data_IF_428941343411
#
_entry.id   IF_428941343411
#
_cell.length_a   1.000
_cell.length_b   1.000
_cell.length_c   1.000
_cell.angle_alpha   90.00
_cell.angle_beta   90.00
_cell.angle_gamma   90.00
#
_symmetry.space_group_name_H-M   'P 1'
#
loop_
_entity.id
_entity.type
_entity.pdbx_description
1 polymer ?
#
# COMPACT_ATOMS: atom_id res chain seq x y z
N UNK A 1 -31.57 -11.75 12.33
CA UNK A 1 -31.21 -10.79 13.57
C UNK A 1 -29.72 -10.35 12.94
N UNK A 2 -28.97 -9.82 12.67
CA UNK A 2 -27.39 -9.61 12.73
C UNK A 2 -27.14 -9.33 14.51
N UNK A 3 -26.26 -10.24 14.99
CA UNK A 3 -25.81 -9.46 16.47
C UNK A 3 -24.82 -8.03 16.02
N UNK A 4 -25.02 -7.49 17.37
CA UNK A 4 -24.07 -6.13 17.51
C UNK A 4 -22.50 -6.48 16.91
N UNK A 5 -22.11 -7.50 17.18
CA UNK A 5 -20.71 -8.05 17.05
C UNK A 5 -20.54 -8.11 15.17
N UNK A 6 -21.81 -8.39 14.82
CA UNK A 6 -21.69 -8.89 12.99
C UNK A 6 -22.18 -7.31 12.48
N UNK A 7 -22.96 -7.02 12.77
CA UNK A 7 -22.94 -5.32 12.23
C UNK A 7 -21.81 -4.36 12.28
N UNK A 8 -21.15 -4.53 13.44
CA UNK A 8 -19.63 -4.00 13.40
C UNK A 8 -18.45 -4.43 12.84
N UNK A 9 -18.76 -5.78 12.92
CA UNK A 9 -17.57 -6.50 11.23
C UNK A 9 -18.02 -5.65 10.26
N UNK A 10 -19.00 -5.82 9.44
CA UNK A 10 -19.66 -5.57 8.50
C UNK A 10 -19.20 -3.90 8.61
N UNK A 11 -19.44 -3.15 9.24
CA UNK A 11 -19.32 -1.94 9.08
C UNK A 11 -18.04 -1.36 9.23
N UNK A 12 -16.92 -2.44 9.99
CA UNK A 12 -15.43 -2.18 10.15
C UNK A 12 -15.08 -2.24 8.50
N UNK A 13 -15.28 -3.70 7.84
CA UNK A 13 -14.70 -4.43 6.61
C UNK A 13 -15.34 -3.21 5.57
N UNK A 14 -16.52 -2.91 5.62
CA UNK A 14 -16.66 -1.73 4.72
C UNK A 14 -16.04 -0.66 4.67
N UNK A 15 -15.48 -0.10 5.62
CA UNK A 15 -14.75 1.39 5.72
C UNK A 15 -13.22 0.48 5.35
N UNK A 16 -12.78 0.17 5.60
CA UNK A 16 -11.14 -0.70 5.42
C UNK A 16 -11.32 -1.12 3.65
N UNK A 17 -12.73 -1.57 2.98
CA UNK A 17 -12.80 -1.61 1.68
C UNK A 17 -12.93 -0.15 1.32
N UNK A 18 -12.88 0.42 1.55
CA UNK A 18 -13.86 1.81 1.14
C UNK A 18 -11.88 2.70 0.94
N UNK A 19 -11.62 2.88 1.83
CA UNK A 19 -9.90 2.94 2.42
C UNK A 19 -9.39 2.39 1.34
N UNK A 20 -9.02 1.26 1.73
CA UNK A 20 -7.91 0.55 0.77
C UNK A 20 -7.96 0.26 -0.51
N UNK A 21 -9.53 1.16 -0.81
CA UNK A 21 -9.56 1.64 -2.37
C UNK A 21 -9.20 3.02 -2.93
N UNK A 22 -9.44 3.78 -1.23
CA UNK A 22 -9.00 4.93 -2.16
C UNK A 22 -7.43 5.45 -1.93
N UNK A 23 -6.90 4.80 -0.98
CA UNK A 23 -5.42 4.84 -0.75
C UNK A 23 -4.33 4.46 -1.36
N UNK A 24 -3.59 5.32 -2.01
CA UNK A 24 -2.51 4.58 -2.77
C UNK A 24 -1.43 4.04 -2.51
N UNK A 25 -1.38 3.54 -1.49
CA UNK A 25 -0.14 2.30 -0.76
C UNK A 25 -0.84 1.63 0.10
N UNK A 26 -2.08 1.68 0.54
CA UNK A 26 -2.65 0.49 1.36
C UNK A 26 -3.63 -0.74 0.76
N UNK A 27 -3.32 -2.01 0.85
CA UNK A 27 -4.05 -3.14 -0.23
C UNK A 27 -4.51 -4.13 0.84
N UNK A 28 -5.73 -4.63 0.98
CA UNK A 28 -6.33 -5.38 1.61
C UNK A 28 -5.57 -6.99 0.59
N UNK A 29 -4.96 -7.91 0.59
CA UNK A 29 -4.46 -8.63 0.15
C UNK A 29 -5.78 -10.21 0.29
N UNK A 30 -6.13 -10.54 1.24
CA UNK A 30 -6.62 -11.22 1.53
C UNK A 30 -7.95 -11.23 2.99
N UNK A 31 -8.90 -11.83 3.13
CA UNK A 31 -9.70 -11.68 3.95
C UNK A 31 -10.38 -13.37 4.52
N UNK A 32 -10.60 -13.07 5.88
CA UNK A 32 -11.44 -14.44 5.98
C UNK A 32 -12.71 -14.43 7.02
N UNK A 33 -13.74 -15.11 6.72
CA UNK A 33 -14.80 -15.10 7.31
C UNK A 33 -16.23 -14.29 6.71
N UNK A 34 -17.09 -14.07 7.06
CA UNK A 34 -18.20 -13.32 6.73
C UNK A 34 -19.43 -13.12 7.83
N UNK A 35 -19.10 -12.16 8.33
CA UNK A 35 -18.05 -11.03 7.88
C UNK A 35 -16.39 -10.80 8.42
N UNK A 36 -15.80 -10.73 7.78
CA UNK A 36 -14.41 -10.81 8.18
C UNK A 36 -14.20 -10.36 9.40
N UNK A 37 -13.18 -11.73 10.24
CA UNK A 37 -12.55 -11.65 11.42
C UNK A 37 -10.86 -11.61 10.85
N UNK A 38 -10.36 -11.83 9.97
CA UNK A 38 -9.12 -11.81 9.87
C UNK A 38 -8.80 -11.06 8.28
N UNK A 39 -7.81 -10.20 8.03
CA UNK A 39 -7.51 -9.68 7.34
C UNK A 39 -5.97 -9.50 7.19
N UNK A 40 -5.30 -9.69 5.64
CA UNK A 40 -3.62 -9.72 5.66
C UNK A 40 -3.99 -8.56 4.53
N UNK A 41 -3.14 -6.86 5.18
CA UNK A 41 -3.07 -6.02 4.37
C UNK A 41 -1.42 -5.37 3.81
N UNK A 42 -1.36 -5.20 3.08
CA UNK A 42 -0.41 -4.44 2.01
C UNK A 42 0.02 -3.09 2.38
N UNK A 43 1.33 -2.77 2.96
CA UNK A 43 1.85 -1.36 3.16
C UNK A 43 2.69 -1.27 2.16
N UNK A 44 2.75 -0.26 1.25
CA UNK A 44 3.87 0.54 0.01
C UNK A 44 4.40 1.10 1.10
N UNK A 45 5.22 1.31 2.33
CA UNK A 45 5.41 2.44 3.12
C UNK A 45 7.48 2.05 3.16
N UNK A 46 8.04 3.04 3.21
CA UNK A 46 9.50 3.10 3.39
C UNK A 46 9.74 2.86 5.15
N UNK A 47 10.55 1.84 5.73
CA UNK A 47 10.53 1.68 6.86
C UNK A 47 12.12 0.71 7.07
N UNK A 48 12.04 0.50 8.33
CA UNK A 48 13.73 -0.14 8.83
C UNK A 48 13.07 -1.63 8.64
N UNK A 49 14.80 -2.42 8.45
CA UNK A 49 14.74 -3.69 8.87
C UNK A 49 16.17 -3.73 9.30
N UNK A 50 16.57 -4.61 10.31
CA UNK A 50 17.91 -4.91 10.74
C UNK A 50 17.90 -6.45 10.22
N UNK A 51 19.61 -6.60 9.92
CA UNK A 51 20.03 -8.02 9.86
C UNK A 51 21.44 -7.68 10.46
N UNK A 52 21.62 -8.69 11.59
CA UNK A 52 22.99 -8.55 12.57
C UNK A 52 23.17 -7.00 12.37
N UNK A 53 24.08 -6.33 12.44
CA UNK A 53 24.42 -4.97 12.38
C UNK A 53 23.93 -3.55 11.58
N UNK A 54 23.35 -4.15 10.56
CA UNK A 54 23.59 -3.40 9.28
C UNK A 54 21.29 -3.31 9.16
N UNK A 55 21.35 -1.90 9.12
CA UNK A 55 19.80 -1.33 9.21
C UNK A 55 19.88 -0.78 7.56
N UNK A 56 18.74 -1.42 6.96
CA UNK A 56 18.15 -1.36 5.39
C UNK A 56 16.92 -0.88 5.90
N UNK A 57 16.84 0.22 4.59
CA UNK A 57 15.27 0.33 4.26
C UNK A 57 14.43 -0.66 3.48
N UNK A 58 13.22 -1.13 3.43
CA UNK A 58 12.43 -1.39 3.05
C UNK A 58 10.89 -1.47 2.91
N UNK A 59 10.31 -1.40 1.40
CA UNK A 59 9.57 -0.21 1.01
C UNK A 59 8.09 -0.85 0.78
N UNK A 60 8.09 -2.97 1.59
CA UNK A 60 6.56 -3.46 1.53
C UNK A 60 6.58 -4.05 2.57
N UNK A 61 5.61 -3.92 3.15
CA UNK A 61 5.43 -4.88 4.40
C UNK A 61 3.66 -5.56 4.65
N UNK A 62 4.03 -6.23 5.04
CA UNK A 62 2.66 -7.64 5.29
C UNK A 62 2.14 -7.44 6.51
N UNK A 63 0.80 -6.97 7.23
CA UNK A 63 0.48 -7.14 7.79
C UNK A 63 -0.75 -7.85 8.22
N UNK A 64 -1.30 -8.29 9.37
CA UNK A 64 -1.82 -9.83 9.78
C UNK A 64 -3.16 -8.87 10.99
N UNK A 65 -4.23 -8.70 10.88
CA UNK A 65 -5.10 -7.94 11.91
C UNK A 65 -6.16 -9.42 12.22
N UNK A 66 -6.54 -9.82 13.28
CA UNK A 66 -7.31 -10.63 13.80
C UNK A 66 -8.23 -9.73 14.75
N UNK A 67 -9.52 -9.98 14.90
CA UNK A 67 -10.45 -9.71 15.49
C UNK A 67 -11.28 -10.81 16.42
N UNK A 68 -10.55 -10.82 17.97
CA UNK A 68 -11.19 -11.76 18.83
C UNK A 68 -12.57 -12.04 18.69
N UNK A 69 -13.03 -13.28 18.96
CA UNK A 69 -14.71 -13.62 19.12
C UNK A 69 -15.28 -12.72 20.07
N UNK A 70 -14.79 -11.80 20.85
CA UNK A 70 -15.39 -10.91 21.62
C UNK A 70 -15.12 -9.21 21.72
N UNK A 71 -14.38 -9.42 20.12
CA UNK A 71 -14.42 -8.00 19.53
C UNK A 71 -16.60 -6.91 19.07
N UNK A 72 -16.26 -5.91 19.29
CA UNK A 72 -15.15 -4.97 19.74
C UNK A 72 -14.67 -4.75 21.07
N UNK A 73 -15.06 -5.48 22.35
CA UNK A 73 -14.97 -5.33 23.82
C UNK A 73 -13.50 -5.34 23.91
N UNK A 74 -12.89 -6.42 23.01
CA UNK A 74 -11.04 -6.76 23.00
C UNK A 74 -10.87 -5.97 21.74
N UNK A 75 -9.67 -5.11 21.42
CA UNK A 75 -8.65 -4.94 20.64
C UNK A 75 -8.63 -5.75 19.76
N UNK A 76 -8.15 -5.27 18.33
CA UNK A 76 -8.03 -6.12 17.18
C UNK A 76 -6.58 -6.53 17.62
N UNK A 77 -5.79 -7.98 17.23
CA UNK A 77 -4.61 -8.33 17.45
C UNK A 77 -3.96 -8.10 16.07
N UNK A 78 -2.74 -7.39 15.82
CA UNK A 78 -1.93 -6.81 14.49
C UNK A 78 -0.69 -7.13 14.63
N UNK A 79 -0.35 -8.16 13.88
CA UNK A 79 0.87 -8.87 13.61
C UNK A 79 1.81 -8.61 12.44
N UNK A 80 3.33 -7.92 12.26
CA UNK A 80 3.71 -7.79 10.90
C UNK A 80 4.49 -9.38 10.46
N UNK A 81 3.59 -9.90 9.10
CA UNK A 81 4.24 -10.58 8.56
C UNK A 81 5.44 -10.52 8.16
N UNK A 82 5.92 -9.36 8.02
CA UNK A 82 7.51 -9.27 7.10
C UNK A 82 8.34 -8.55 8.39
N UNK A 83 9.33 -9.03 9.07
CA UNK A 83 10.47 -7.87 9.37
C UNK A 83 10.53 -6.57 9.38
N UNK A 84 10.46 -6.16 10.89
CA UNK A 84 10.51 -4.22 10.84
C UNK A 84 11.08 -3.97 12.21
N UNK A 85 12.23 -3.25 12.06
CA UNK A 85 12.96 -2.65 13.18
C UNK A 85 12.50 -1.43 13.55
N UNK A 86 11.77 -1.59 14.39
CA UNK A 86 10.71 -0.37 14.93
C UNK A 86 11.07 -0.14 16.79
N UNK A 87 10.90 0.87 17.39
CA UNK A 87 10.83 0.91 18.80
C UNK A 87 9.69 0.62 19.90
N UNK A 88 8.73 0.30 18.86
CA UNK A 88 7.56 -0.38 19.33
C UNK A 88 6.44 -1.79 18.55
N UNK A 89 7.34 -2.34 18.10
CA UNK A 89 6.95 -3.69 17.23
C UNK A 89 8.12 -4.40 18.43
N UNK A 90 7.53 -5.33 18.41
CA UNK A 90 7.95 -6.79 19.20
C UNK A 90 8.25 -8.25 18.35
N UNK A 91 9.06 -8.89 18.16
CA UNK A 91 8.58 -10.72 17.86
C UNK A 91 7.23 -10.46 16.97
N UNK A 92 7.08 -9.76 15.75
CA UNK A 92 6.12 -9.20 15.20
C UNK A 92 4.72 -9.29 15.44
N UNK A 93 4.71 -8.88 17.32
CA UNK A 93 3.51 -7.75 17.41
C UNK A 93 3.56 -6.17 17.61
N UNK A 94 2.78 -5.51 16.58
CA UNK A 94 2.49 -4.21 17.09
C UNK A 94 1.69 -3.76 18.24
N UNK A 95 2.24 -2.88 19.37
CA UNK A 95 1.51 -2.45 20.37
C UNK A 95 0.98 -1.33 20.18
N UNK A 96 -0.58 -1.62 19.96
CA UNK A 96 -0.93 0.05 19.49
C UNK A 96 -1.58 0.70 21.11
N UNK A 97 -0.45 1.95 21.39
CA UNK A 97 -0.03 1.74 23.13
C UNK A 97 -1.84 2.89 23.07
N UNK A 98 -2.57 3.15 22.58
CA UNK A 98 -3.81 3.93 22.97
C UNK A 98 -4.65 3.05 23.40
N UNK A 99 -5.80 3.88 24.47
CA UNK A 99 -6.67 2.93 25.06
C UNK A 99 -7.87 2.58 23.89
N UNK A 100 -7.54 1.72 23.46
CA UNK A 100 -9.06 0.72 22.40
C UNK A 100 -10.28 0.92 22.75
N UNK A 101 -11.19 1.60 22.46
CA UNK A 101 -12.53 1.68 22.98
C UNK A 101 -13.22 0.99 21.95
N UNK A 102 -14.70 0.66 22.06
CA UNK A 102 -15.78 0.21 21.31
C UNK A 102 -16.24 1.04 20.32
N UNK A 103 -15.53 2.43 20.21
CA UNK A 103 -15.95 3.24 19.60
C UNK A 103 -14.57 3.83 17.90
N UNK A 104 -13.74 3.05 18.54
CA UNK A 104 -12.58 3.07 17.84
C UNK A 104 -12.98 2.57 16.69
N UNK A 105 -12.34 3.04 15.06
CA UNK A 105 -12.85 2.00 14.39
C UNK A 105 -11.18 1.33 13.86
N UNK A 106 -12.06 0.04 13.09
CA UNK A 106 -10.82 -0.52 12.22
C UNK A 106 -9.86 -0.18 11.43
N UNK A 107 -10.41 1.04 10.47
CA UNK A 107 -10.08 1.49 10.01
C UNK A 107 -8.64 2.72 10.54
N UNK A 108 -8.97 3.15 11.55
CA UNK A 108 -8.02 4.07 12.51
C UNK A 108 -7.07 3.47 12.71
N UNK A 109 -6.87 2.02 12.90
CA UNK A 109 -5.97 1.20 13.58
C UNK A 109 -5.18 0.44 12.49
N UNK A 110 -5.85 0.14 10.93
CA UNK A 110 -4.97 0.16 9.55
C UNK A 110 -3.83 1.54 9.44
N UNK A 111 -4.69 3.16 9.61
CA UNK A 111 -4.04 4.10 9.39
C UNK A 111 -2.96 4.17 10.43
N UNK A 112 -2.95 3.79 11.66
CA UNK A 112 -1.93 4.35 12.61
C UNK A 112 -0.68 2.98 12.40
N UNK A 113 -0.92 1.87 11.67
CA UNK A 113 -0.06 0.51 11.57
C UNK A 113 0.48 1.64 10.44
N UNK A 114 -0.03 1.94 9.25
CA UNK A 114 0.62 2.57 8.33
C UNK A 114 2.00 4.22 8.95
N UNK A 115 1.59 5.34 9.79
CA UNK A 115 2.14 6.16 10.74
C UNK A 115 3.30 5.33 11.67
N UNK A 116 3.41 4.50 11.95
CA UNK A 116 3.67 3.49 12.57
C UNK A 116 5.36 2.92 11.82
N UNK A 117 5.34 2.32 10.66
CA UNK A 117 5.76 1.50 9.51
C UNK A 117 6.48 3.28 8.79
N UNK A 118 5.91 4.08 8.74
CA UNK A 118 6.67 5.47 8.51
C UNK A 118 7.53 5.98 9.79
N UNK A 119 7.75 5.74 10.55
CA UNK A 119 8.21 6.02 11.65
C UNK A 119 7.57 8.01 11.78
N UNK A 120 6.70 7.94 11.66
CA UNK A 120 5.46 9.09 11.77
C UNK A 120 5.57 8.82 13.37
N UNK A 121 4.75 7.89 14.04
CA UNK A 121 4.30 8.06 15.21
C UNK A 121 5.14 6.44 15.96
N UNK A 122 5.98 6.99 16.81
CA UNK A 122 6.91 6.14 17.78
C UNK A 122 7.07 6.51 19.24
N UNK A 123 7.24 5.57 19.93
CA UNK A 123 6.91 6.15 21.36
C UNK A 123 8.31 5.63 21.97
N UNK A 124 9.45 6.42 22.63
CA UNK A 124 10.81 5.85 23.09
C UNK A 124 11.02 5.06 24.30
N UNK A 125 9.80 5.92 25.55
CA UNK A 125 9.49 5.15 26.40
C UNK A 125 8.87 3.77 27.21
N UNK A 126 8.24 3.48 26.19
CA UNK A 126 7.35 2.18 26.10
C UNK A 126 7.98 1.45 25.15
N UNK A 127 9.28 1.36 24.64
CA UNK A 127 9.62 0.99 23.60
C UNK A 127 9.92 -0.76 23.93
N UNK A 128 10.21 -1.58 22.93
CA UNK A 128 10.09 -3.21 23.32
C UNK A 128 11.33 -3.47 22.80
N UNK A 129 12.35 -2.66 21.67
CA UNK A 129 13.26 -2.56 21.08
C UNK A 129 14.45 -1.86 21.81
N UNK A 130 15.39 -1.75 22.52
CA UNK A 130 16.74 -0.51 22.77
C UNK A 130 17.23 -0.59 21.88
N UNK A 131 17.77 -1.53 20.95
CA UNK A 131 18.63 -0.85 20.01
C UNK A 131 17.75 -0.55 18.85
N UNK A 132 16.24 -0.16 18.81
CA UNK A 132 15.85 0.26 17.85
C UNK A 132 15.88 2.45 18.96
N UNK A 133 15.21 2.10 19.48
CA UNK A 133 15.26 3.34 20.43
C UNK A 133 17.00 4.23 20.31
N UNK A 134 17.70 3.54 20.55
CA UNK A 134 19.43 3.81 20.45
C UNK A 134 19.43 4.34 18.70
N UNK A 135 18.89 3.64 17.65
CA UNK A 135 18.92 3.79 16.10
C UNK A 135 18.25 5.36 15.89
N UNK A 136 17.03 5.63 16.56
CA UNK A 136 16.27 6.57 16.26
C UNK A 136 16.59 7.94 16.82
N UNK A 137 17.25 7.96 18.16
CA UNK A 137 17.60 8.85 18.63
C UNK A 137 19.58 9.28 17.79
N UNK A 138 19.82 8.88 17.16
CA UNK A 138 21.12 9.21 15.99
C UNK A 138 20.59 9.15 15.05
N UNK A 139 19.16 9.09 14.53
CA UNK A 139 18.96 9.21 13.36
C UNK A 139 17.60 10.04 13.54
N UNK A 140 17.30 11.04 14.23
CA UNK A 140 16.64 11.86 14.59
C UNK A 140 15.90 13.15 13.12
N UNK A 141 17.14 13.49 12.44
CA UNK A 141 16.69 14.23 11.72
C UNK A 141 16.92 13.45 10.20
N UNK A 142 16.61 12.18 10.30
CA UNK A 142 16.39 11.61 9.20
C UNK A 142 15.02 10.87 9.37
N UNK A 143 14.09 10.57 10.15
CA UNK A 143 12.71 10.66 9.96
C UNK A 143 11.83 11.76 10.19
N UNK A 144 10.57 11.05 9.41
CA UNK A 144 9.61 9.91 9.12
C UNK A 144 10.93 9.10 8.10
N UNK A 145 10.56 7.96 8.00
CA UNK A 145 11.14 7.33 6.90
C UNK A 145 10.36 7.36 5.70
N UNK A 146 9.04 7.67 5.31
CA UNK A 146 7.93 7.95 4.50
C UNK A 146 7.02 9.58 5.29
N UNK A 147 6.80 10.28 4.42
CA UNK A 147 5.84 11.32 4.10
C UNK A 147 4.53 11.23 3.86
N UNK A 148 4.21 10.03 3.91
CA UNK A 148 2.83 9.65 3.31
C UNK A 148 1.77 10.08 4.51
N UNK A 149 0.48 10.84 4.08
CA UNK A 149 -0.39 11.25 4.53
C UNK A 149 -1.11 9.76 4.94
N UNK A 150 -1.26 9.22 5.85
CA UNK A 150 -1.78 7.93 5.65
C UNK A 150 -3.47 8.18 5.53
N UNK A 151 -3.85 9.30 5.68
CA UNK A 151 -5.20 9.96 6.30
C UNK A 151 -5.78 10.42 4.64
N UNK A 152 -5.14 10.57 3.64
CA UNK A 152 -5.52 11.22 2.29
C UNK A 152 -6.20 10.28 1.87
N UNK A 153 -6.95 10.41 0.79
CA UNK A 153 -7.96 9.81 0.08
C UNK A 153 -7.50 10.76 -1.94
N UNK A 154 -7.21 9.30 -2.53
CA UNK A 154 -7.47 10.00 -4.00
C UNK A 154 -8.49 10.09 -4.18
N UNK A 155 -8.68 11.53 -4.42
CA UNK A 155 -10.37 11.59 -5.04
C UNK A 155 -10.16 10.97 -6.41
N UNK A 156 -11.12 9.92 -7.07
CA UNK A 156 -10.85 9.59 -8.59
C UNK A 156 -11.37 10.74 -9.14
N UNK A 157 -10.11 11.15 -9.96
CA UNK A 157 -9.87 11.89 -11.35
C UNK A 157 -11.31 12.16 -12.37
N UNK A 158 -12.21 12.92 -11.96
CA UNK A 158 -13.30 12.77 -13.18
C UNK A 158 -12.23 13.21 -14.52
N UNK A 159 -12.27 12.70 -15.20
CA UNK A 159 -11.93 12.64 -16.72
C UNK A 159 -12.32 13.76 -17.45
N UNK A 160 -11.94 15.51 -16.87
CA UNK A 160 -12.89 15.96 -17.80
C UNK A 160 -12.46 16.21 -19.30
N UNK A 161 -13.34 15.48 -19.99
CA UNK A 161 -13.48 15.46 -21.50
C UNK A 161 -13.60 17.00 -22.02
N UNK A 162 -12.62 17.57 -21.93
CA UNK A 162 -12.14 19.20 -22.73
C UNK A 162 -11.69 18.90 -23.90
N UNK A 163 -11.95 18.24 -25.08
CA UNK A 163 -12.01 18.44 -26.23
C UNK A 163 -11.74 19.61 -26.84
N UNK A 164 -10.32 19.82 -26.57
CA UNK A 164 -9.79 20.78 -27.62
C UNK A 164 -9.67 20.20 -28.65
N UNK A 165 -10.52 21.08 -29.81
CA UNK A 165 -9.50 20.33 -31.01
C UNK A 165 -8.37 21.30 -31.77
N UNK A 166 -7.55 20.22 -32.04
CA UNK A 166 -6.09 20.90 -32.25
C UNK A 166 -6.31 21.55 -33.99
N UNK A 167 -5.74 22.45 -34.70
CA UNK A 167 -6.03 22.62 -36.13
C UNK A 167 -4.59 21.69 -35.99
N UNK A 168 -4.75 21.09 -37.78
CA UNK A 168 -3.83 20.65 -38.84
C UNK A 168 -2.42 21.74 -38.55
N UNK A 169 -1.34 21.41 -38.64
CA UNK A 169 -0.13 22.21 -38.75
C UNK A 169 0.39 22.73 -40.27
N UNK A 170 0.61 23.37 -40.36
CA UNK A 170 0.83 24.04 -41.76
C UNK A 170 2.83 24.07 -41.31
N UNK A 171 3.22 23.61 -42.45
CA UNK A 171 4.56 23.46 -42.07
C UNK A 171 5.66 25.10 -42.53
N UNK A 172 6.60 25.33 -42.04
CA UNK A 172 7.22 26.47 -42.55
C UNK A 172 8.62 26.52 -41.62
N UNK A 173 9.93 25.71 -42.11
CA UNK A 173 11.33 25.95 -41.79
C UNK A 173 11.91 26.87 -40.76
N UNK A 174 12.85 25.73 -40.22
CA UNK A 174 14.11 26.40 -39.85
C UNK A 174 14.39 27.45 -38.86
N UNK A 175 15.65 27.79 -38.08
CA UNK A 175 16.98 26.60 -37.46
C UNK A 175 16.79 27.16 -35.99
N UNK A 176 17.61 25.56 -35.52
CA UNK A 176 18.03 25.35 -34.21
C UNK A 176 19.09 26.04 -33.44
N UNK A 177 18.33 26.04 -32.52
CA UNK A 177 19.64 26.48 -31.27
C UNK A 177 19.21 24.83 -30.03
N UNK A 178 20.62 24.44 -29.81
CA UNK A 178 20.95 22.59 -28.84
C UNK A 178 20.65 23.00 -27.89
N UNK A 179 19.40 22.33 -27.37
CA UNK A 179 19.38 21.41 -26.38
C UNK A 179 18.90 19.99 -25.90
N UNK A 180 19.71 18.73 -25.70
CA UNK A 180 19.25 17.65 -26.13
C UNK A 180 18.47 16.86 -24.83
N UNK A 181 17.20 17.24 -25.39
CA UNK A 181 16.15 16.74 -24.58
C UNK A 181 16.31 15.04 -24.72
N UNK A 182 16.55 13.89 -23.66
CA UNK A 182 16.78 12.65 -24.19
C UNK A 182 14.81 12.25 -23.15
N UNK A 183 14.42 11.80 -24.71
CA UNK A 183 13.37 11.50 -24.88
C UNK A 183 13.32 10.61 -23.61
N UNK A 184 12.03 10.28 -22.92
CA UNK A 184 11.78 8.69 -22.46
C UNK A 184 11.09 8.02 -23.40
N UNK A 185 12.19 6.85 -23.57
CA UNK A 185 11.65 5.47 -24.09
C UNK A 185 10.75 5.14 -23.29
N UNK A 186 9.48 4.64 -24.89
CA UNK A 186 8.32 4.79 -24.41
C UNK A 186 8.33 3.51 -23.92
N UNK A 187 8.00 2.68 -22.18
CA UNK A 187 8.25 1.96 -21.74
C UNK A 187 7.42 0.36 -21.46
N UNK A 188 6.57 0.72 -22.83
CA UNK A 188 5.19 0.00 -23.11
C UNK A 188 5.13 -0.84 -24.42
N UNK A 189 4.57 -2.30 -24.09
CA UNK A 189 4.89 -2.45 -25.68
C UNK A 189 3.61 -3.80 -26.06
N UNK A 190 3.12 -3.69 -26.82
CA UNK A 190 1.76 -4.67 -27.10
C UNK A 190 2.21 -5.56 -27.81
N UNK A 191 1.21 -5.83 -26.70
CA UNK A 191 0.94 -8.02 -26.65
C UNK A 191 -0.34 -8.46 -27.36
N UNK A 192 -0.28 -9.49 -28.14
CA UNK A 192 -1.11 -10.35 -28.70
C UNK A 192 -1.62 -11.30 -28.06
N UNK A 193 -3.29 -11.64 -27.11
CA UNK A 193 -3.60 -12.58 -27.15
C UNK A 193 -3.35 -13.70 -27.93
N UNK A 194 -3.05 -15.13 -27.68
CA UNK A 194 -2.74 -16.29 -28.65
C UNK A 194 -4.00 -16.71 -28.90
N UNK A 195 -4.96 -16.55 -27.72
CA UNK A 195 -6.29 -17.37 -28.15
C UNK A 195 -7.44 -16.87 -28.84
N UNK A 196 -7.86 -15.10 -28.32
CA UNK A 196 -8.38 -14.70 -28.41
C UNK A 196 -8.05 -13.26 -29.76
N UNK A 197 -6.75 -13.35 -29.97
CA UNK A 197 -5.98 -12.45 -30.89
C UNK A 197 -6.53 -11.31 -30.75
N UNK A 198 -7.13 -10.72 -28.83
CA UNK A 198 -7.25 -8.79 -28.44
C UNK A 198 -5.93 -8.23 -28.51
N UNK A 199 -5.49 -7.59 -28.58
CA UNK A 199 -4.24 -6.51 -29.08
C UNK A 199 -4.21 -5.74 -27.17
N UNK A 200 -3.24 -5.98 -26.49
CA UNK A 200 -3.19 -4.72 -25.38
C UNK A 200 -1.81 -4.47 -25.55
N UNK A 201 -2.05 -3.32 -24.66
CA UNK A 201 -0.45 -2.73 -23.68
C UNK A 201 0.04 -2.91 -22.84
N UNK A 202 1.34 -3.77 -22.48
CA UNK A 202 2.42 -4.14 -21.36
C UNK A 202 3.36 -3.38 -21.12
N UNK A 203 3.75 -3.09 -19.27
CA UNK A 203 4.95 -2.78 -19.48
C UNK A 203 6.12 -3.58 -19.79
N UNK A 204 6.88 -3.11 -20.52
CA UNK A 204 8.64 -3.85 -20.78
C UNK A 204 8.76 -4.79 -19.75
N UNK A 205 8.70 -4.21 -19.04
CA UNK A 205 8.95 -5.59 -17.25
C UNK A 205 8.33 -6.72 -17.37
N UNK A 206 7.38 -6.92 -18.35
CA UNK A 206 6.21 -8.14 -18.54
C UNK A 206 6.82 -9.00 -19.26
N UNK A 207 7.76 -9.27 -19.70
CA UNK A 207 9.08 -9.75 -20.30
C UNK A 207 9.13 -11.42 -19.61
N UNK A 208 8.62 -12.62 -20.01
CA UNK A 208 9.00 -13.81 -18.89
C UNK A 208 7.67 -13.48 -17.96
N UNK A 209 6.55 -13.18 -18.08
CA UNK A 209 5.48 -13.27 -16.75
C UNK A 209 4.14 -13.70 -17.73
N UNK A 210 3.16 -14.30 -16.78
CA UNK A 210 2.62 -14.86 -16.59
C UNK A 210 1.71 -13.92 -16.54
N UNK A 211 0.65 -13.53 -17.90
CA UNK A 211 -0.59 -12.10 -17.80
C UNK A 211 -1.34 -12.72 -18.38
N UNK A 212 -2.72 -12.71 -17.48
CA UNK A 212 -4.19 -12.74 -18.11
C UNK A 212 -4.49 -11.65 -19.00
N UNK A 213 -5.54 -12.83 -19.93
CA UNK A 213 -5.98 -11.99 -21.21
C UNK A 213 -7.41 -11.07 -20.47
N UNK A 214 -7.13 -9.89 -20.48
CA UNK A 214 -8.65 -9.28 -19.68
C UNK A 214 -9.75 -9.55 -20.98
N UNK A 215 -9.70 -10.01 -21.99
CA UNK A 215 -10.61 -10.42 -22.97
C UNK A 215 -11.39 -12.27 -22.60
N UNK A 216 -10.66 -12.77 -22.70
CA UNK A 216 -10.76 -14.72 -22.77
C UNK A 216 -10.27 -14.78 -21.28
N UNK A 217 -9.98 -14.12 -20.44
CA UNK A 217 -9.32 -14.50 -19.41
C UNK A 217 -8.43 -15.55 -18.92
N UNK A 218 -7.57 -15.71 -20.22
CA UNK A 218 -6.16 -17.42 -19.87
C UNK A 218 -5.45 -16.70 -20.00
N UNK A 219 -4.80 -17.40 -19.13
CA UNK A 219 -3.37 -17.14 -18.73
C UNK A 219 -2.28 -17.32 -19.84
N UNK A 220 -1.40 -16.54 -20.51
CA UNK A 220 -0.29 -17.12 -21.45
C UNK A 220 1.22 -16.24 -20.62
N UNK A 221 2.11 -16.96 -21.32
CA UNK A 221 3.32 -15.92 -20.94
C UNK A 221 3.83 -15.38 -21.94
N UNK A 222 4.43 -13.92 -21.16
CA UNK A 222 4.78 -12.81 -22.29
C UNK A 222 6.26 -13.29 -22.50
N UNK A 223 6.27 -13.27 -24.36
CA UNK A 223 7.07 -12.94 -24.94
C UNK A 223 7.52 -11.64 -25.91
N UNK A 224 8.33 -10.92 -25.21
CA UNK A 224 8.52 -9.45 -26.35
C UNK A 224 9.30 -10.00 -27.25
#
# INVERSE_FOLDING_TARGET
MSTVRQDRLASDYAEIEEYARLHPRVRIVQVEGSPPERYEIEYRISSLVKSGTEVKIKKNHLVEIVLPGNYPSTPPRVSMLTPVFHPNIDDKSIYLEEHWTTETSLQSVVIRVGEMLAFQRYHLDSANQRDAVEWVNKHIDQIPMDEIDMHAFVQPQEENESRESIPKPQAKTTPSLNVPIIDPIPDSVKLTCPECKSTYTVRRSADGKKVQCKKCKKIFLVKL
#
